data_IF_854094892613
#
_entry.id   IF_854094892613
#
_cell.length_a   1.000
_cell.length_b   1.000
_cell.length_c   1.000
_cell.angle_alpha   90.00
_cell.angle_beta   90.00
_cell.angle_gamma   90.00
#
_symmetry.space_group_name_H-M   'P 1'
#
loop_
_entity.id
_entity.type
_entity.pdbx_description
1 polymer ?
#
# COMPACT_ATOMS: atom_id res chain seq x y z
N UNK A 1 -14.84 -12.50 -11.01
CA UNK A 1 -13.56 -11.55 -10.74
C UNK A 1 -13.92 -10.32 -10.06
N UNK A 2 -13.60 -10.21 -8.76
CA UNK A 2 -14.17 -8.90 -8.67
C UNK A 2 -12.59 -7.94 -8.75
N UNK A 3 -12.75 -6.75 -8.96
CA UNK A 3 -11.89 -5.95 -9.08
C UNK A 3 -10.62 -5.24 -8.67
N UNK A 4 -9.99 -4.53 -8.73
CA UNK A 4 -8.74 -4.21 -8.19
C UNK A 4 -8.75 -3.00 -7.19
N UNK A 5 -9.93 -2.06 -7.50
CA UNK A 5 -10.76 -1.10 -6.50
C UNK A 5 -10.59 -1.23 -5.19
N UNK A 6 -11.50 -2.81 -4.79
CA UNK A 6 -11.66 -3.31 -3.48
C UNK A 6 -10.01 -3.09 -2.51
N UNK A 7 -9.01 -3.48 -3.68
CA UNK A 7 -7.48 -3.68 -2.66
C UNK A 7 -7.29 -2.24 -2.07
N UNK A 8 -7.75 -1.11 -3.05
CA UNK A 8 -7.05 0.01 -2.82
C UNK A 8 -7.47 1.19 -1.34
N UNK A 9 -8.75 0.90 -1.32
CA UNK A 9 -9.38 0.86 -0.32
C UNK A 9 -9.74 -0.05 1.07
N UNK A 10 -9.25 -1.28 0.80
CA UNK A 10 -8.80 -2.03 1.90
C UNK A 10 -7.47 -1.35 2.25
N UNK A 11 -6.81 -0.79 1.57
CA UNK A 11 -5.66 -0.46 1.90
C UNK A 11 -5.95 0.57 3.41
N UNK A 12 -6.31 1.38 3.25
CA UNK A 12 -7.33 2.04 4.32
C UNK A 12 -7.40 1.64 5.48
N UNK A 13 -7.99 0.37 5.44
CA UNK A 13 -8.20 -0.79 6.85
C UNK A 13 -6.95 -1.95 6.96
N UNK A 14 -6.00 -0.52 7.45
CA UNK A 14 -4.82 -1.48 7.87
C UNK A 14 -5.55 -2.32 9.26
N UNK A 15 -4.94 -3.15 9.49
CA UNK A 15 -4.50 -3.96 10.83
C UNK A 15 -5.60 -5.39 10.79
N UNK A 16 -6.40 -5.88 9.57
CA UNK A 16 -6.42 -7.17 9.62
C UNK A 16 -5.94 -8.18 8.64
N UNK A 17 -4.97 -8.96 8.78
CA UNK A 17 -4.46 -9.69 7.89
C UNK A 17 -5.24 -11.11 7.58
N UNK A 18 -5.27 -11.21 6.46
CA UNK A 18 -5.69 -12.63 5.63
C UNK A 18 -5.20 -12.82 4.41
N UNK A 19 -3.79 -13.21 4.25
CA UNK A 19 -2.93 -13.66 3.42
C UNK A 19 -2.34 -12.69 3.05
N UNK A 20 -0.95 -13.07 3.20
CA UNK A 20 -0.18 -11.91 3.39
C UNK A 20 1.02 -12.85 1.96
N UNK A 21 1.31 -12.53 1.19
CA UNK A 21 2.45 -13.07 0.56
C UNK A 21 4.02 -13.76 0.44
N UNK A 22 4.39 -12.31 0.98
CA UNK A 22 5.57 -11.98 2.32
C UNK A 22 6.08 -11.23 3.64
N UNK A 23 5.85 -11.40 4.00
CA UNK A 23 5.93 -10.90 5.22
C UNK A 23 7.41 -10.48 5.84
N UNK A 24 7.30 -9.00 6.95
CA UNK A 24 9.05 -8.60 7.12
C UNK A 24 8.81 -8.07 8.02
N UNK A 25 10.18 -8.05 9.20
CA UNK A 25 10.51 -7.38 10.54
C UNK A 25 10.25 -6.00 10.21
N UNK A 26 10.94 -5.13 8.92
CA UNK A 26 10.73 -4.11 8.78
C UNK A 26 11.16 -3.12 7.62
N UNK A 27 9.97 -2.47 7.17
CA UNK A 27 10.00 -1.88 6.38
C UNK A 27 10.24 -0.27 6.41
N UNK A 28 11.34 0.23 5.06
CA UNK A 28 11.33 1.43 4.97
C UNK A 28 10.78 1.71 3.35
N UNK A 29 9.83 3.03 3.41
CA UNK A 29 9.29 3.52 2.45
C UNK A 29 9.51 5.29 1.98
N UNK A 30 10.05 5.50 1.18
CA UNK A 30 10.72 6.60 0.74
C UNK A 30 10.51 7.26 -0.61
N UNK A 31 9.82 8.41 -0.98
CA UNK A 31 9.28 8.78 -1.91
C UNK A 31 10.25 10.48 -2.43
N UNK A 32 10.58 10.20 -3.32
CA UNK A 32 11.18 11.42 -3.64
C UNK A 32 10.66 11.79 -5.29
N UNK A 33 10.14 13.41 -5.22
CA UNK A 33 9.82 13.60 -6.65
C UNK A 33 10.63 15.13 -7.05
N UNK A 34 10.92 14.36 -8.18
CA UNK A 34 11.74 15.77 -9.14
C UNK A 34 11.08 16.83 -10.04
N UNK A 35 10.46 17.74 -9.98
CA UNK A 35 9.72 18.91 -10.35
C UNK A 35 10.27 18.77 -11.55
N UNK A 36 11.63 19.52 -11.85
CA UNK A 36 11.75 19.56 -13.20
C UNK A 36 11.41 18.17 -14.05
N UNK A 37 11.93 17.32 -13.48
CA UNK A 37 11.44 16.19 -14.93
C UNK A 37 9.96 15.11 -14.51
N UNK A 38 9.42 15.76 -14.08
CA UNK A 38 7.76 14.88 -13.13
C UNK A 38 8.37 14.29 -12.75
N UNK A 39 9.52 13.32 -12.22
CA UNK A 39 9.72 12.07 -12.16
C UNK A 39 9.32 11.55 -10.45
N UNK A 40 8.70 10.85 -10.52
CA UNK A 40 8.66 10.23 -8.82
C UNK A 40 9.38 8.98 -8.79
N UNK A 41 10.57 9.36 -7.51
CA UNK A 41 11.18 8.16 -7.09
C UNK A 41 10.80 7.09 -6.29
N UNK A 42 10.53 6.33 -6.32
CA UNK A 42 9.92 4.94 -4.72
C UNK A 42 11.00 3.89 -4.21
N UNK A 43 11.43 4.78 -3.05
CA UNK A 43 12.37 3.46 -2.43
C UNK A 43 11.97 2.88 -1.50
N UNK A 44 12.53 1.30 -1.84
CA UNK A 44 11.53 0.42 -0.38
C UNK A 44 12.71 -0.22 -0.42
N UNK A 45 12.56 -0.47 1.01
CA UNK A 45 13.45 -1.34 1.83
C UNK A 45 13.04 -2.44 2.77
N UNK A 46 13.17 -3.45 2.65
CA UNK A 46 12.32 -4.68 3.58
C UNK A 46 13.69 -5.40 3.96
N UNK A 47 13.45 -5.55 5.67
CA UNK A 47 14.61 -6.00 6.56
C UNK A 47 13.73 -7.33 6.89
N UNK A 48 14.55 -8.55 7.52
CA UNK A 48 13.43 -10.01 7.54
C UNK A 48 12.87 -10.16 7.42
N UNK A 49 13.11 -10.40 5.63
CA UNK A 49 11.73 -11.15 4.88
C UNK A 49 11.43 -12.68 5.43
N UNK A 50 10.21 -12.86 5.49
CA UNK A 50 10.02 -14.10 5.37
C UNK A 50 8.73 -14.82 4.99
N UNK A 51 8.46 -16.20 4.44
CA UNK A 51 7.34 -16.37 3.24
C UNK A 51 6.04 -16.07 4.10
N UNK A 52 5.40 -15.21 3.67
CA UNK A 52 4.05 -15.31 4.45
C UNK A 52 2.60 -16.02 4.71
N UNK A 53 1.44 -16.10 4.59
CA UNK A 53 0.41 -17.21 4.68
C UNK A 53 -0.20 -17.44 3.94
N UNK A 54 0.17 -17.21 2.87
CA UNK A 54 -0.30 -17.86 1.18
C UNK A 54 0.89 -18.70 0.71
N UNK A 55 1.94 -19.46 1.78
CA UNK A 55 2.73 -20.31 1.48
C UNK A 55 4.64 -20.35 0.78
N UNK A 56 5.06 -21.06 0.89
CA UNK A 56 6.25 -20.69 0.35
C UNK A 56 6.44 -20.78 -0.98
N UNK A 57 5.86 -21.15 -1.91
CA UNK A 57 6.03 -21.26 -3.34
C UNK A 57 5.38 -19.57 -4.23
N UNK A 58 4.52 -19.16 -3.02
CA UNK A 58 3.74 -17.80 -3.56
C UNK A 58 5.07 -16.77 -3.22
N UNK A 59 5.44 -17.14 -2.38
CA UNK A 59 6.61 -16.14 -1.55
C UNK A 59 7.67 -16.04 -2.37
N UNK A 60 7.95 -17.50 -2.36
CA UNK A 60 9.34 -17.60 -3.85
C UNK A 60 8.79 -16.71 -4.83
N UNK A 61 8.05 -17.32 -5.85
CA UNK A 61 7.66 -16.38 -7.12
C UNK A 61 7.46 -14.94 -6.97
N UNK A 62 7.10 -14.32 -5.98
CA UNK A 62 6.68 -12.99 -5.78
C UNK A 62 8.22 -12.28 -6.03
N UNK A 63 9.07 -12.73 -4.83
CA UNK A 63 10.61 -12.42 -4.69
C UNK A 63 11.49 -12.52 -6.15
N UNK A 64 11.11 -14.08 -6.73
CA UNK A 64 12.01 -13.90 -8.07
C UNK A 64 11.36 -12.71 -8.79
N UNK A 65 9.83 -12.59 -8.97
CA UNK A 65 9.42 -11.23 -9.85
C UNK A 65 10.24 -9.85 -9.36
N UNK A 66 10.72 -10.02 -8.23
CA UNK A 66 11.34 -8.59 -7.50
C UNK A 66 12.99 -8.62 -8.07
N UNK A 67 13.30 -9.83 -7.89
CA UNK A 67 14.91 -9.87 -8.40
C UNK A 67 14.85 -10.00 -10.08
N UNK A 68 13.79 -10.34 -10.74
CA UNK A 68 13.48 -10.44 -12.31
C UNK A 68 13.24 -8.68 -12.49
N UNK A 69 13.24 -7.57 -11.88
CA UNK A 69 13.45 -6.43 -12.20
C UNK A 69 11.43 -5.70 -12.27
N UNK A 70 10.78 -6.90 -11.76
CA UNK A 70 9.29 -6.78 -12.11
C UNK A 70 8.65 -5.59 -11.54
N UNK A 71 7.99 -4.61 -11.83
CA UNK A 71 7.70 -3.73 -11.19
C UNK A 71 6.34 -4.12 -10.01
N UNK A 72 7.03 -4.68 -9.24
CA UNK A 72 5.76 -4.82 -8.28
C UNK A 72 6.39 -4.77 -6.35
N UNK A 73 5.98 -4.66 -5.72
CA UNK A 73 5.91 -4.33 -4.24
C UNK A 73 4.58 -4.35 -3.73
N UNK A 74 5.38 -4.88 -2.13
CA UNK A 74 4.11 -4.16 -0.95
C UNK A 74 4.36 -3.14 -0.08
N UNK A 75 2.99 -2.06 0.34
CA UNK A 75 3.34 -1.39 1.08
C UNK A 75 2.80 -1.80 2.45
N UNK A 76 3.14 -1.55 3.79
CA UNK A 76 2.12 -1.85 5.35
C UNK A 76 1.49 -3.45 5.09
N UNK A 77 1.83 -4.32 4.10
CA UNK A 77 1.80 -5.94 3.90
C UNK A 77 0.40 -5.65 3.11
N UNK A 78 -0.12 -7.06 3.07
CA UNK A 78 -1.41 -6.70 2.74
C UNK A 78 -2.95 -6.28 3.24
N UNK A 79 -3.16 -5.58 2.32
CA UNK A 79 -3.76 -6.05 0.88
C UNK A 79 -2.95 -5.29 0.11
N UNK A 80 -1.96 -4.55 0.44
CA UNK A 80 -1.00 -3.26 -0.50
C UNK A 80 0.19 -4.07 -1.04
N UNK A 81 -0.15 -5.47 -1.91
CA UNK A 81 0.28 -6.04 -2.77
C UNK A 81 0.49 -5.41 -4.31
N UNK A 82 1.43 -4.52 -4.81
CA UNK A 82 1.14 -3.84 -5.64
C UNK A 82 1.83 -4.30 -6.84
N UNK A 83 1.20 -5.21 -7.91
CA UNK A 83 1.77 -5.99 -8.84
C UNK A 83 1.37 -5.02 -10.42
N UNK A 84 2.32 -3.72 -10.76
CA UNK A 84 1.96 -2.72 -11.70
C UNK A 84 1.47 -3.69 -13.26
N UNK A 85 1.80 -4.82 -13.58
CA UNK A 85 1.99 -5.70 -14.46
C UNK A 85 0.65 -6.07 -14.67
N UNK A 86 -0.19 -6.27 -13.32
CA UNK A 86 -1.49 -6.77 -12.92
C UNK A 86 -2.75 -5.67 -13.35
N UNK A 87 -1.81 -4.30 -13.44
CA UNK A 87 -3.05 -3.12 -13.79
C UNK A 87 -3.28 -3.29 -15.17
N UNK A 88 -2.50 -3.52 -16.30
CA UNK A 88 -3.03 -3.80 -17.59
C UNK A 88 -2.99 -2.17 -18.30
N UNK A 89 -2.87 -1.45 -17.53
CA UNK A 89 -2.13 -0.02 -18.65
C UNK A 89 -0.99 -0.03 -19.40
N UNK A 90 -0.72 -0.49 -20.26
CA UNK A 90 0.43 -0.04 -21.27
C UNK A 90 1.03 1.00 -21.20
N UNK A 91 0.58 2.08 -21.11
CA UNK A 91 0.92 3.87 -21.07
C UNK A 91 1.59 3.33 -19.79
N UNK A 92 0.93 2.97 -18.58
CA UNK A 92 1.40 3.37 -17.09
C UNK A 92 2.69 2.01 -16.83
N UNK A 93 2.70 1.53 -17.60
CA UNK A 93 3.67 0.43 -17.58
C UNK A 93 5.18 0.85 -18.28
N UNK A 94 4.83 1.56 -19.39
CA UNK A 94 5.60 2.44 -20.17
C UNK A 94 6.73 3.41 -19.13
N UNK A 95 5.96 4.03 -18.52
CA UNK A 95 6.19 4.75 -17.57
C UNK A 95 7.13 4.05 -16.65
N UNK A 96 7.37 3.36 -16.00
CA UNK A 96 8.10 2.34 -14.99
C UNK A 96 9.17 1.84 -15.38
N UNK A 97 10.13 2.45 -14.36
CA UNK A 97 11.76 2.24 -14.65
C UNK A 97 11.79 1.15 -13.27
N UNK A 98 12.33 0.27 -13.03
CA UNK A 98 12.88 -0.39 -11.77
C UNK A 98 14.82 -0.14 -11.74
N UNK A 99 14.83 0.65 -11.30
CA UNK A 99 16.34 1.34 -11.56
C UNK A 99 17.10 0.44 -10.40
N UNK A 100 16.83 -0.31 -9.27
CA UNK A 100 17.18 -1.15 -8.46
C UNK A 100 15.93 -2.25 -8.17
N UNK A 101 17.10 -3.70 -8.04
CA UNK A 101 16.23 -4.56 -7.26
C UNK A 101 17.04 -6.00 -6.86
N UNK A 102 17.29 -5.65 -5.32
CA UNK A 102 18.51 -6.41 -5.04
C UNK A 102 18.16 -7.06 -3.57
N UNK A 103 18.54 -8.74 -3.43
CA UNK A 103 18.59 -9.42 -2.35
C UNK A 103 19.65 -9.62 -1.87
N UNK A 104 19.47 -9.11 -0.42
CA UNK A 104 21.13 -9.30 0.12
C UNK A 104 20.57 -10.02 0.91
N UNK A 105 21.92 -11.05 1.71
CA UNK A 105 22.15 -12.29 2.84
C UNK A 105 22.57 -11.04 3.93
N UNK A 106 22.22 -11.56 5.20
CA UNK A 106 22.79 -10.69 5.98
C UNK A 106 23.79 -11.45 6.74
N UNK A 107 24.61 -11.41 7.69
CA UNK A 107 25.15 -12.75 8.27
C UNK A 107 24.52 -13.33 9.36
N UNK A 108 23.07 -14.33 9.14
CA UNK A 108 22.60 -14.83 10.22
C UNK A 108 21.39 -15.59 9.15
N UNK A 109 19.95 -15.67 9.56
CA UNK A 109 18.97 -16.26 9.16
C UNK A 109 17.85 -14.98 8.26
N UNK A 110 18.78 -13.72 8.13
CA UNK A 110 17.61 -12.70 7.33
C UNK A 110 18.26 -12.68 6.11
N UNK A 111 17.34 -12.59 5.42
CA UNK A 111 17.19 -11.90 4.19
C UNK A 111 16.23 -10.28 4.15
N UNK A 112 17.04 -9.78 3.31
CA UNK A 112 16.66 -8.22 2.88
C UNK A 112 16.56 -7.84 1.35
N UNK A 113 15.68 -7.10 1.27
CA UNK A 113 15.68 -6.67 -0.12
C UNK A 113 15.55 -5.33 -0.33
N UNK A 114 15.90 -4.45 -1.02
CA UNK A 114 15.54 -3.51 -1.68
C UNK A 114 15.39 -2.95 -3.19
N UNK A 115 14.29 -2.37 -3.26
CA UNK A 115 13.83 -1.94 -4.62
C UNK A 115 13.46 0.08 -4.91
N UNK A 116 14.19 0.22 -6.05
CA UNK A 116 14.14 1.65 -6.67
C UNK A 116 13.10 1.51 -7.72
N UNK A 117 12.23 2.00 -7.95
CA UNK A 117 11.20 2.40 -8.79
C UNK A 117 11.05 3.88 -9.16
N UNK A 118 11.11 4.39 -10.68
CA UNK A 118 10.80 5.37 -11.00
C UNK A 118 9.62 5.19 -11.90
N UNK A 119 8.60 6.11 -11.82
CA UNK A 119 8.10 6.76 -12.56
C UNK A 119 7.93 7.78 -13.39
N UNK A 120 8.27 8.09 -14.54
CA UNK A 120 8.75 9.06 -15.52
C UNK A 120 7.86 10.52 -15.60
N UNK A 121 6.53 10.51 -15.27
CA UNK A 121 5.26 10.92 -15.27
C UNK A 121 4.67 11.30 -14.43
N UNK A 122 4.68 11.27 -13.01
CA UNK A 122 3.79 11.46 -12.23
C UNK A 122 2.19 12.27 -11.77
N UNK A 123 2.33 13.19 -12.70
CA UNK A 123 1.67 14.13 -12.89
C UNK A 123 0.49 13.52 -14.12
N UNK A 124 0.66 12.71 -14.91
CA UNK A 124 -0.09 12.24 -16.12
C UNK A 124 -0.91 10.86 -15.13
N UNK A 125 0.35 10.10 -14.36
CA UNK A 125 -0.02 9.17 -14.09
C UNK A 125 -0.96 9.14 -12.77
N UNK A 126 -1.16 10.48 -11.84
CA UNK A 126 -2.10 10.43 -10.98
C UNK A 126 -3.27 10.76 -11.90
N UNK A 127 -3.50 11.45 -12.66
CA UNK A 127 -4.68 11.98 -13.34
C UNK A 127 -5.40 10.77 -14.12
N UNK A 128 -4.39 9.85 -15.12
CA UNK A 128 -4.38 8.38 -14.87
C UNK A 128 -5.37 7.58 -14.12
N UNK A 129 -4.69 7.82 -13.26
CA UNK A 129 -5.81 6.52 -11.71
C UNK A 129 -6.59 7.15 -11.33
N UNK A 130 -6.42 8.61 -10.95
CA UNK A 130 -8.06 8.93 -10.49
C UNK A 130 -9.03 8.67 -11.49
N UNK A 131 -9.19 8.81 -12.89
CA UNK A 131 -10.23 8.50 -14.04
C UNK A 131 -9.93 7.14 -13.98
N UNK A 132 -9.28 6.17 -14.07
CA UNK A 132 -9.37 4.72 -13.55
C UNK A 132 -10.33 4.12 -12.66
N UNK A 133 -10.02 4.72 -11.54
CA UNK A 133 -10.79 4.35 -10.02
C UNK A 133 -12.06 5.04 -10.01
N UNK A 134 -12.23 6.34 -10.51
CA UNK A 134 -13.64 6.94 -11.22
C UNK A 134 -14.50 5.80 -11.70
N UNK A 135 -14.09 5.49 -12.81
CA UNK A 135 -14.18 4.50 -13.76
C UNK A 135 -14.79 2.91 -13.36
N UNK A 136 -13.88 2.28 -12.15
CA UNK A 136 -14.37 1.55 -11.74
C UNK A 136 -15.61 1.82 -11.03
N UNK A 137 -15.41 2.71 -9.86
CA UNK A 137 -16.20 3.24 -8.92
C UNK A 137 -17.76 3.26 -9.59
N UNK A 138 -17.61 3.56 -10.88
CA UNK A 138 -19.32 4.17 -11.84
C UNK A 138 -19.52 2.37 -11.87
N UNK A 139 -19.15 1.92 -13.03
CA UNK A 139 -19.46 0.80 -12.91
C UNK A 139 -20.19 -0.66 -12.17
N UNK A 140 -19.08 -0.51 -10.73
CA UNK A 140 -19.45 -1.13 -9.80
C UNK A 140 -20.81 -1.29 -8.85
N UNK A 141 -21.25 0.38 -8.81
CA UNK A 141 -21.66 0.68 -7.63
C UNK A 141 -22.89 2.06 -8.44
N UNK A 142 -23.18 2.24 -9.54
CA UNK A 142 -23.63 3.45 -10.06
C UNK A 142 -25.17 3.33 -10.21
N UNK A 143 -25.19 1.35 -10.35
CA UNK A 143 -26.67 0.80 -10.62
C UNK A 143 -26.87 -0.48 -9.44
N UNK A 144 -25.96 -0.07 -8.51
CA UNK A 144 -26.04 -1.06 -7.05
C UNK A 144 -26.89 -0.83 -6.40
N UNK A 145 -27.79 -1.63 -5.60
CA UNK A 145 -28.80 -1.41 -4.16
C UNK A 145 -27.46 -1.46 -3.04
N UNK A 146 -27.25 0.13 -3.11
CA UNK A 146 -25.69 0.62 -1.96
C UNK A 146 -26.70 -0.14 0.02
N UNK A 147 -28.24 0.22 -0.13
CA UNK A 147 -28.48 -0.59 1.27
C UNK A 147 -27.52 -2.16 0.95
N UNK A 148 -27.44 -2.76 -0.07
CA UNK A 148 -27.53 -4.19 -0.05
C UNK A 148 -25.76 -4.60 -0.08
N UNK A 149 -25.22 -3.34 -0.62
CA UNK A 149 -23.94 -3.72 -0.75
C UNK A 149 -23.04 -2.73 0.42
N UNK A 150 -24.01 -2.16 1.33
CA UNK A 150 -23.16 -1.75 2.80
C UNK A 150 -22.92 -2.66 3.32
N UNK A 151 -21.77 -2.88 3.81
CA UNK A 151 -21.47 -3.75 4.43
C UNK A 151 -19.99 -3.86 5.32
N UNK A 152 -19.70 -4.75 6.29
CA UNK A 152 -18.59 -4.58 7.17
C UNK A 152 -18.71 -3.17 7.47
N UNK A 153 -17.59 -2.32 7.24
CA UNK A 153 -16.87 -1.02 7.86
C UNK A 153 -17.57 -0.03 7.05
N UNK A 154 -18.07 0.05 5.65
CA UNK A 154 -18.91 0.70 4.84
C UNK A 154 -20.44 1.10 4.66
N UNK A 155 -20.87 2.50 5.50
CA UNK A 155 -21.95 2.85 5.56
C UNK A 155 -22.62 2.92 3.94
N UNK A 156 -24.14 2.87 3.93
CA UNK A 156 -24.46 3.40 2.99
C UNK A 156 -24.11 4.55 2.55
N UNK A 157 -24.21 5.58 3.23
CA UNK A 157 -23.88 7.42 3.24
C UNK A 157 -22.36 7.37 2.66
N UNK A 158 -21.24 6.50 3.29
CA UNK A 158 -20.04 6.31 2.50
C UNK A 158 -19.67 6.07 1.37
N UNK A 159 -21.07 5.03 0.51
CA UNK A 159 -20.97 4.50 -0.83
C UNK A 159 -21.67 5.99 -1.31
N UNK A 160 -22.64 6.65 -0.58
CA UNK A 160 -23.08 7.75 -1.62
C UNK A 160 -22.06 8.72 -2.04
N UNK A 161 -21.15 9.09 -0.84
CA UNK A 161 -20.07 9.66 -1.13
C UNK A 161 -19.17 9.51 -1.73
N UNK A 162 -18.48 7.94 -2.19
CA UNK A 162 -17.38 7.55 -3.42
C UNK A 162 -18.12 7.76 -4.63
N UNK A 163 -19.33 7.49 -4.53
CA UNK A 163 -20.05 7.66 -5.68
C UNK A 163 -20.33 9.20 -6.13
N UNK A 164 -21.02 9.99 -5.38
CA UNK A 164 -20.68 11.50 -5.90
C UNK A 164 -19.63 11.79 -6.06
N UNK A 165 -18.04 11.70 -5.54
CA UNK A 165 -16.66 11.97 -5.26
C UNK A 165 -16.41 11.21 -7.54
N UNK A 166 -16.81 9.92 -7.57
CA UNK A 166 -16.31 9.94 -8.37
C UNK A 166 -17.21 10.20 -9.63
N UNK A 167 -18.29 10.64 -10.01
CA UNK A 167 -19.36 11.25 -10.90
C UNK A 167 -18.79 12.82 -10.70
N UNK A 168 -18.15 13.29 -10.28
CA UNK A 168 -17.74 15.01 -10.34
C UNK A 168 -16.38 14.58 -10.51
N UNK A 169 -15.52 13.71 -10.34
CA UNK A 169 -14.41 13.69 -11.22
C UNK A 169 -12.96 14.06 -9.96
N UNK A 170 -13.32 13.78 -8.55
CA UNK A 170 -12.70 14.65 -7.82
C UNK A 170 -11.59 13.46 -7.76
N UNK A 171 -10.30 13.94 -7.32
CA UNK A 171 -8.75 13.72 -6.68
C UNK A 171 -8.93 12.07 -5.63
N UNK A 172 -8.99 11.07 -6.51
CA UNK A 172 -8.42 9.82 -5.00
C UNK A 172 -6.88 9.66 -4.78
N UNK A 173 -6.38 10.07 -5.47
CA UNK A 173 -4.79 10.63 -5.25
C UNK A 173 -4.31 11.74 -5.51
N UNK A 174 -3.59 12.82 -4.94
CA UNK A 174 -2.85 13.99 -5.14
C UNK A 174 -1.48 13.78 -5.32
N UNK A 175 -0.93 15.20 -5.76
CA UNK A 175 0.59 15.45 -5.41
C UNK A 175 0.77 16.70 -4.85
N UNK A 176 0.46 17.24 -3.80
CA UNK A 176 0.58 18.68 -3.38
C UNK A 176 1.41 18.86 -2.41
N UNK A 177 1.97 20.36 -2.40
CA UNK A 177 2.55 20.45 -1.07
C UNK A 177 3.96 19.93 -0.85
N UNK A 178 4.84 19.06 -1.80
CA UNK A 178 5.50 17.75 -1.17
C UNK A 178 5.11 16.77 -0.35
N UNK A 179 3.90 16.68 -0.58
CA UNK A 179 3.34 15.01 -0.01
C UNK A 179 2.15 14.30 -1.05
N UNK A 180 2.11 13.68 -1.23
CA UNK A 180 1.52 12.04 -1.67
C UNK A 180 0.43 11.85 -0.82
N UNK A 181 -1.17 12.61 -1.13
CA UNK A 181 -2.35 12.72 -0.32
C UNK A 181 -2.98 11.79 -1.09
N UNK A 182 -3.97 11.08 -0.21
CA UNK A 182 -4.87 9.95 -0.39
C UNK A 182 -6.26 10.18 -0.15
N UNK A 183 -6.88 10.89 -0.85
CA UNK A 183 -8.37 11.07 -0.63
C UNK A 183 -9.33 10.32 -0.51
N UNK A 184 -10.07 9.81 0.32
CA UNK A 184 -11.48 8.98 0.81
C UNK A 184 -12.67 9.54 1.19
N UNK A 185 -13.56 9.49 0.29
CA UNK A 185 -14.60 10.20 0.86
C UNK A 185 -15.20 9.47 1.88
N UNK A 186 -15.77 9.72 2.73
CA UNK A 186 -15.98 8.80 4.20
C UNK A 186 -17.30 9.74 4.80
N UNK A 187 -18.40 8.96 5.50
CA UNK A 187 -19.21 9.27 6.70
C UNK A 187 -18.37 9.71 7.68
N UNK A 188 -18.85 10.39 9.13
CA UNK A 188 -18.42 10.75 9.83
C UNK A 188 -18.13 9.63 10.86
N UNK A 189 -19.13 8.56 10.59
CA UNK A 189 -19.35 7.59 11.54
C UNK A 189 -18.21 6.74 10.99
N UNK A 190 -17.93 6.45 9.79
CA UNK A 190 -16.53 5.59 8.96
C UNK A 190 -15.62 5.91 9.49
N UNK A 191 -15.11 7.34 9.42
CA UNK A 191 -14.06 8.02 9.87
C UNK A 191 -14.07 8.04 11.73
N UNK A 192 -14.91 8.07 12.05
CA UNK A 192 -14.63 7.84 14.20
C UNK A 192 -14.50 6.30 13.85
N UNK A 193 -15.42 5.79 13.51
CA UNK A 193 -14.52 4.30 13.66
C UNK A 193 -13.37 3.35 12.97
N UNK A 194 -12.46 4.41 12.06
CA UNK A 194 -11.52 4.11 11.64
C UNK A 194 -10.29 4.66 12.49
N UNK A 195 -10.56 5.83 12.96
CA UNK A 195 -10.00 6.58 14.13
C UNK A 195 -9.89 5.73 15.34
N UNK A 196 -10.76 5.28 15.62
CA UNK A 196 -10.93 4.15 16.95
C UNK A 196 -10.16 3.10 17.22
N UNK A 197 -10.31 2.31 15.69
CA UNK A 197 -9.49 0.96 15.40
C UNK A 197 -8.12 1.48 15.09
N UNK A 198 -7.54 2.63 15.16
CA UNK A 198 -6.17 3.27 14.75
C UNK A 198 -5.88 3.76 16.16
N UNK A 199 -6.60 4.32 16.88
CA UNK A 199 -6.01 5.22 18.41
C UNK A 199 -6.30 4.06 19.52
N UNK A 200 -7.02 3.08 19.27
CA UNK A 200 -7.31 1.93 20.26
C UNK A 200 -7.74 0.90 19.71
N UNK A 201 -6.77 0.02 18.65
CA UNK A 201 -7.66 -1.64 18.04
C UNK A 201 -8.00 -2.25 18.87
N UNK A 202 -9.09 -2.69 19.08
CA UNK A 202 -9.54 -3.73 20.51
C UNK A 202 -8.82 -5.09 20.51
N UNK A 203 -7.91 -5.62 19.71
CA UNK A 203 -7.55 -6.63 19.76
C UNK A 203 -5.60 -6.96 19.25
N UNK A 204 -5.22 -5.56 19.26
CA UNK A 204 -3.58 -5.63 19.01
C UNK A 204 -3.17 -5.49 20.28
N UNK A 205 -1.69 -6.05 20.68
CA UNK A 205 -0.86 -5.61 21.55
C UNK A 205 -0.20 -4.77 22.02
N UNK A 206 0.22 -3.95 23.09
CA UNK A 206 0.40 -2.75 23.72
C UNK A 206 2.09 -2.08 22.43
N UNK A 207 2.58 -4.05 22.00
CA UNK A 207 4.16 -3.41 21.10
C UNK A 207 3.51 -2.78 19.99
N UNK A 208 2.32 -3.59 19.22
CA UNK A 208 2.09 -3.03 18.18
C UNK A 208 1.33 -2.11 17.95
N UNK A 209 0.45 -1.82 18.91
CA UNK A 209 0.38 -0.04 18.75
C UNK A 209 1.24 0.71 18.93
N UNK A 210 1.89 0.94 19.73
CA UNK A 210 3.20 1.63 19.56
C UNK A 210 4.02 1.69 18.13
N UNK A 211 3.70 0.75 17.58
CA UNK A 211 4.56 0.77 16.38
C UNK A 211 3.24 1.15 15.05
N UNK A 212 2.27 1.30 15.56
CA UNK A 212 1.12 1.98 14.78
C UNK A 212 1.35 3.55 15.15
N UNK A 213 1.59 4.08 16.07
CA UNK A 213 1.66 5.55 16.80
C UNK A 213 2.87 6.39 16.56
N UNK A 214 4.24 5.15 16.05
CA UNK A 214 4.95 5.73 15.35
C UNK A 214 4.56 5.53 13.92
N UNK A 215 4.62 4.51 13.08
CA UNK A 215 3.78 4.58 11.45
C UNK A 215 2.95 6.25 11.45
N UNK A 216 1.85 6.12 11.93
CA UNK A 216 1.03 7.80 11.66
C UNK A 216 1.65 8.87 12.50
N UNK A 217 2.90 8.66 13.49
CA UNK A 217 3.80 9.89 13.28
C UNK A 217 4.59 10.43 11.96
N UNK A 218 4.91 9.13 11.07
CA UNK A 218 5.36 9.76 10.24
C UNK A 218 4.49 9.76 8.85
N UNK A 219 3.68 9.96 8.61
CA UNK A 219 2.87 10.70 7.96
C UNK A 219 3.12 12.19 8.13
N UNK A 220 2.39 12.83 6.39
CA UNK A 220 2.63 14.41 6.64
C UNK A 220 1.14 14.90 7.35
N UNK A 221 0.60 13.78 7.62
CA UNK A 221 -0.77 14.46 8.31
C UNK A 221 -2.22 13.55 7.80
N UNK A 222 -3.12 13.67 9.24
CA UNK A 222 -4.44 12.40 8.86
C UNK A 222 -5.41 13.99 9.00
N UNK A 223 -6.07 13.98 7.82
CA UNK A 223 -7.05 15.21 8.26
C UNK A 223 -8.24 14.89 7.52
N UNK A 224 -9.60 15.16 8.40
CA UNK A 224 -10.78 14.67 8.14
C UNK A 224 -11.16 16.31 8.01
N UNK A 225 -12.22 16.39 6.93
CA UNK A 225 -13.33 18.08 6.47
C UNK A 225 -14.09 17.46 5.19
N UNK A 226 -15.58 18.09 5.72
CA UNK A 226 -16.52 17.92 4.28
C UNK A 226 -16.45 16.59 4.10
N UNK A 227 -16.86 15.49 4.76
CA UNK A 227 -16.61 14.20 4.37
C UNK A 227 -15.69 13.83 3.62
N UNK A 228 -14.32 13.85 3.81
CA UNK A 228 -13.26 13.49 2.87
C UNK A 228 -12.20 13.12 4.26
N UNK A 229 -11.88 12.28 3.76
CA UNK A 229 -10.70 11.74 4.78
C UNK A 229 -9.58 11.69 3.91
N UNK A 230 -8.09 12.71 4.27
CA UNK A 230 -7.31 12.82 3.76
C UNK A 230 -5.84 12.41 3.88
N UNK A 231 -5.40 11.20 3.85
CA UNK A 231 -3.87 10.70 4.52
C UNK A 231 -2.90 11.40 3.48
N UNK A 232 -1.88 12.05 4.10
CA UNK A 232 -0.85 12.51 3.63
C UNK A 232 0.58 12.05 3.63
N UNK A 233 1.25 11.68 2.38
CA UNK A 233 2.46 10.83 2.98
C UNK A 233 3.57 11.96 2.49
N UNK A 234 4.49 12.43 3.14
CA UNK A 234 5.12 13.25 2.80
C UNK A 234 6.46 12.76 1.48
N UNK A 235 6.85 13.61 0.83
CA UNK A 235 7.67 13.56 -0.41
C UNK A 235 8.83 14.01 0.65
N UNK A 236 10.11 12.82 0.64
CA UNK A 236 11.21 13.77 1.49
C UNK A 236 12.44 12.84 0.78
N UNK A 237 13.73 13.30 0.78
CA UNK A 237 15.28 13.12 0.45
C UNK A 237 15.55 12.60 1.58
N UNK A 238 15.35 12.88 2.79
CA UNK A 238 15.85 12.63 3.83
C UNK A 238 15.22 11.70 5.21
N UNK A 239 13.77 11.52 4.97
CA UNK A 239 12.84 11.06 5.88
C UNK A 239 11.92 9.45 5.19
N UNK A 240 12.45 8.67 5.60
CA UNK A 240 11.39 7.66 4.70
C UNK A 240 10.48 7.57 6.22
N UNK A 241 8.95 6.79 5.46
CA UNK A 241 8.02 6.41 6.75
C UNK A 241 8.53 4.76 6.88
N UNK A 242 8.96 4.43 8.08
CA UNK A 242 9.30 2.97 8.88
C UNK A 242 8.24 2.55 9.28
N UNK A 243 8.42 0.79 9.26
CA UNK A 243 7.01 0.19 9.42
C UNK A 243 7.72 -1.20 9.88
N UNK A 244 7.31 -1.24 11.08
CA UNK A 244 7.86 -2.16 11.53
C UNK A 244 6.81 -3.37 11.83
N UNK A 245 7.25 -4.63 11.24
CA UNK A 245 6.57 -5.58 11.42
C UNK A 245 5.95 -5.85 12.79
N UNK A 246 4.72 -6.06 13.33
CA UNK A 246 4.35 -6.37 14.68
C UNK A 246 4.20 -7.91 14.81
N UNK A 247 4.66 -8.80 14.46
CA UNK A 247 4.87 -10.00 14.74
C UNK A 247 6.56 -10.74 15.27
N UNK A 248 6.96 -11.20 16.24
CA UNK A 248 8.16 -11.48 16.20
C UNK A 248 8.30 -12.78 15.78
N UNK A 249 9.24 -12.46 14.35
CA UNK A 249 9.01 -13.63 13.63
C UNK A 249 10.38 -14.69 13.56
N UNK A 250 11.16 -14.77 14.42
CA UNK A 250 12.38 -14.77 15.35
C UNK A 250 12.51 -16.60 15.08
N UNK A 251 11.31 -17.05 15.15
CA UNK A 251 11.22 -18.38 15.43
C UNK A 251 10.24 -19.45 14.05
N UNK A 252 10.63 -18.61 12.76
CA UNK A 252 9.84 -19.09 11.83
C UNK A 252 10.58 -20.29 10.83
N UNK A 253 10.31 -21.11 10.63
CA UNK A 253 10.65 -22.37 9.51
C UNK A 253 11.05 -21.49 7.96
N UNK A 254 9.69 -20.80 8.58
CA UNK A 254 9.49 -20.35 6.26
C UNK A 254 10.77 -18.95 6.54
N UNK A 255 11.95 -18.46 7.26
CA UNK A 255 12.66 -17.65 6.71
C UNK A 255 13.80 -18.56 6.28
N UNK A 256 14.27 -19.63 7.30
CA UNK A 256 15.39 -20.69 6.73
C UNK A 256 15.10 -21.22 4.89
N UNK A 257 13.70 -21.70 5.17
CA UNK A 257 13.50 -21.90 3.51
C UNK A 257 13.43 -20.74 2.74
N UNK A 258 13.07 -19.76 2.91
CA UNK A 258 12.95 -18.88 1.70
C UNK A 258 14.75 -18.34 1.57
N UNK A 259 16.00 -18.37 2.67
CA UNK A 259 17.15 -18.54 2.74
C UNK A 259 17.60 -19.78 1.43
N UNK A 260 17.45 -20.67 2.03
CA UNK A 260 17.43 -21.99 1.39
C UNK A 260 17.16 -21.92 -0.37
N UNK A 261 16.13 -21.60 -0.81
CA UNK A 261 15.92 -21.00 -2.18
C UNK A 261 16.73 -20.35 -2.71
N UNK A 262 17.01 -19.13 -1.99
CA UNK A 262 17.97 -18.26 -2.64
C UNK A 262 19.19 -17.91 -3.06
N UNK A 263 19.60 -18.10 -1.88
CA UNK A 263 21.06 -18.71 -2.01
C UNK A 263 22.02 -19.82 -2.43
N UNK A 264 20.93 -20.66 -3.29
CA UNK A 264 21.81 -21.32 -3.64
C UNK A 264 22.03 -22.47 -3.08
N UNK A 265 22.08 -22.90 -2.02
CA UNK A 265 22.47 -24.08 -1.04
C UNK A 265 21.25 -24.91 -0.64
#
# INVERSE_FOLDING_TARGET
MKTPFGRLLVGLALLVSSCSTVDFEQQELKLTHDQETDSLTLDISYRGLIAGSSGLDVACAWMQGMVDKRPRFIVLGWPFEFDLEQIGDEWLLGQVDVLRAELTFEKGPSMDMEQRIRLQSVQEAIVRANAAISAEVLSSYAEADLEREAKGWMDVKTLELILAHARRGGPWISLENGSLGLHFPCSQGVFHTAIMTIADPPKMEDAERALLRQALGQLGGVSYAKELLIVSFPISEDVGLQLTGAKDLSSSQNQDALILEFSGK
#
